data_IF_214681817924
#
_entry.id   IF_214681817924
#
_cell.length_a   1.000
_cell.length_b   1.000
_cell.length_c   1.000
_cell.angle_alpha   90.00
_cell.angle_beta   90.00
_cell.angle_gamma   90.00
#
_symmetry.space_group_name_H-M   'P 1'
#
loop_
_entity.id
_entity.type
_entity.pdbx_description
1 polymer ?
#
# COMPACT_ATOMS: atom_id res chain seq x y z
N UNK A 1 -15.46 -25.61 -13.54
CA UNK A 1 -14.54 -24.21 -14.00
C UNK A 1 -14.66 -23.68 -12.85
N UNK A 2 -13.33 -23.57 -12.44
CA UNK A 2 -13.09 -22.72 -11.40
C UNK A 2 -12.91 -21.08 -11.73
N UNK A 3 -13.57 -20.32 -11.82
CA UNK A 3 -13.91 -19.20 -12.44
C UNK A 3 -12.53 -18.38 -11.33
N UNK A 4 -11.70 -17.71 -12.12
CA UNK A 4 -10.54 -16.71 -12.06
C UNK A 4 -11.04 -15.35 -11.61
N UNK A 5 -11.24 -14.67 -10.66
CA UNK A 5 -11.28 -13.10 -10.52
C UNK A 5 -10.42 -12.49 -11.39
N UNK A 6 -10.93 -11.09 -11.70
CA UNK A 6 -10.22 -10.06 -12.46
C UNK A 6 -10.31 -9.08 -12.10
N UNK A 7 -9.56 -8.18 -11.93
CA UNK A 7 -8.95 -6.80 -12.01
C UNK A 7 -8.10 -5.63 -12.65
N UNK A 8 -8.88 -4.66 -12.70
CA UNK A 8 -8.76 -4.12 -14.13
C UNK A 8 -7.84 -3.06 -13.86
N UNK A 9 -6.77 -2.58 -14.23
CA UNK A 9 -6.06 -1.50 -14.00
C UNK A 9 -6.29 -0.43 -14.66
N UNK A 10 -6.16 0.59 -14.01
CA UNK A 10 -6.31 2.27 -14.84
C UNK A 10 -5.34 2.30 -15.82
N UNK A 11 -5.83 2.86 -16.96
CA UNK A 11 -4.85 3.50 -17.49
C UNK A 11 -4.19 4.93 -17.80
N UNK A 12 -3.14 4.78 -18.40
CA UNK A 12 -2.59 6.58 -18.09
C UNK A 12 -2.76 7.29 -19.18
N UNK A 13 -2.84 8.50 -19.20
CA UNK A 13 -3.03 9.20 -20.30
C UNK A 13 -3.01 9.10 -21.17
N UNK A 14 -1.89 8.04 -21.86
CA UNK A 14 -0.83 7.45 -22.81
C UNK A 14 -2.53 6.59 -23.47
N UNK A 15 -3.14 5.97 -22.47
CA UNK A 15 -4.43 5.30 -23.01
C UNK A 15 -3.63 3.49 -23.20
N UNK A 16 -2.42 3.77 -22.58
CA UNK A 16 -1.65 2.32 -23.13
C UNK A 16 -0.69 1.80 -21.93
N UNK A 17 -0.40 2.73 -21.04
CA UNK A 17 0.80 2.70 -19.48
C UNK A 17 -0.40 2.02 -18.68
N UNK A 18 0.15 1.65 -17.57
CA UNK A 18 -0.71 2.19 -15.79
C UNK A 18 -0.81 3.23 -15.29
N UNK A 19 -1.83 4.02 -15.47
CA UNK A 19 -1.85 4.94 -14.48
C UNK A 19 -1.88 4.77 -12.91
N UNK A 20 -0.95 6.15 -12.33
CA UNK A 20 -0.92 6.07 -10.67
C UNK A 20 -2.70 6.05 -9.98
N UNK A 21 -2.67 4.39 -9.14
CA UNK A 21 -3.75 4.23 -8.36
C UNK A 21 -3.35 3.30 -7.57
N UNK A 22 -3.37 3.69 -6.24
CA UNK A 22 -2.68 2.83 -4.83
C UNK A 22 -3.88 2.32 -4.33
N UNK A 23 -5.20 1.99 -4.85
CA UNK A 23 -6.19 1.46 -4.36
C UNK A 23 -6.00 -0.01 -5.39
N UNK A 24 -5.37 0.38 -6.31
CA UNK A 24 -5.23 -0.63 -7.82
C UNK A 24 -4.11 -1.53 -7.42
N UNK A 25 -2.95 -0.81 -6.75
CA UNK A 25 -1.37 -1.48 -6.61
C UNK A 25 -2.47 -2.44 -5.32
N UNK A 26 -2.55 -1.98 -4.06
CA UNK A 26 -2.94 -2.14 -3.13
C UNK A 26 -3.65 -3.65 -3.31
N UNK A 27 -4.65 -3.95 -4.01
CA UNK A 27 -5.34 -4.90 -4.53
C UNK A 27 -4.53 -6.04 -5.40
N UNK A 28 -3.16 -5.63 -5.95
CA UNK A 28 -2.57 -6.18 -7.16
C UNK A 28 -0.99 -6.77 -5.85
N UNK A 29 -0.89 -6.02 -4.87
CA UNK A 29 0.28 -6.81 -3.79
C UNK A 29 -0.84 -7.55 -3.07
N UNK A 30 -2.28 -7.30 -2.66
CA UNK A 30 -2.86 -8.73 -2.26
C UNK A 30 -2.83 -9.89 -3.03
N UNK A 31 -3.18 -9.48 -4.26
CA UNK A 31 -3.33 -11.09 -5.46
C UNK A 31 -1.98 -11.85 -5.46
N UNK A 32 -0.77 -11.11 -5.23
CA UNK A 32 0.57 -11.31 -5.24
C UNK A 32 0.95 -12.30 -4.07
N UNK A 33 0.55 -11.38 -3.12
CA UNK A 33 0.76 -12.52 -2.22
C UNK A 33 0.19 -13.50 -2.02
N UNK A 34 -0.83 -13.88 -2.10
CA UNK A 34 -2.06 -15.01 -2.40
C UNK A 34 -1.47 -15.63 -2.98
N UNK A 35 -0.69 -15.82 -4.35
CA UNK A 35 -0.27 -16.07 -4.98
C UNK A 35 -0.87 -16.74 -6.21
N UNK A 36 -1.46 -15.80 -6.42
CA UNK A 36 -2.90 -16.20 -7.40
C UNK A 36 -2.68 -14.31 -8.85
N UNK A 37 -1.04 -13.81 -9.26
CA UNK A 37 -1.11 -12.86 -10.33
C UNK A 37 -2.10 -13.09 -11.66
N UNK A 38 -2.34 -14.79 -11.79
CA UNK A 38 -3.10 -14.58 -13.03
C UNK A 38 -4.47 -14.32 -12.90
N UNK A 39 -4.95 -13.60 -11.98
CA UNK A 39 -6.20 -12.81 -11.38
C UNK A 39 -6.50 -11.46 -12.22
N UNK A 40 -4.72 -11.17 -12.71
CA UNK A 40 -5.06 -9.76 -13.41
C UNK A 40 -5.36 -9.97 -14.34
N UNK A 41 -5.93 -10.52 -15.00
CA UNK A 41 -6.31 -10.11 -16.85
C UNK A 41 -7.83 -9.41 -17.07
N UNK A 42 -8.13 -8.85 -18.07
CA UNK A 42 -9.04 -8.00 -18.90
C UNK A 42 -9.88 -7.18 -18.35
N UNK A 43 -10.05 -5.81 -19.20
CA UNK A 43 -11.06 -4.22 -18.90
C UNK A 43 -11.72 -4.60 -19.58
N UNK A 44 -13.27 -4.56 -19.21
CA UNK A 44 -14.09 -4.15 -20.00
C UNK A 44 -14.00 -2.21 -20.18
N UNK A 45 -13.94 -2.24 -20.78
CA UNK A 45 -14.81 -0.57 -21.59
C UNK A 45 -15.19 0.17 -20.73
N UNK A 46 -14.82 1.15 -20.16
CA UNK A 46 -15.60 2.52 -20.03
C UNK A 46 -16.10 2.33 -18.24
N UNK A 47 -15.27 1.01 -17.24
CA UNK A 47 -15.97 1.25 -16.03
C UNK A 47 -14.61 1.54 -15.25
N UNK A 48 -14.42 2.64 -14.05
CA UNK A 48 -13.22 3.43 -13.56
C UNK A 48 -13.29 2.32 -12.50
N UNK A 49 -11.90 1.32 -12.69
CA UNK A 49 -10.95 1.01 -11.73
C UNK A 49 -10.75 1.62 -10.84
N UNK A 50 -10.42 0.91 -9.45
CA UNK A 50 -10.35 -0.85 -9.30
C UNK A 50 -11.99 -1.49 -9.23
N UNK A 51 -12.02 -2.04 -9.99
CA UNK A 51 -13.23 -3.19 -9.82
C UNK A 51 -12.82 -4.77 -9.91
N UNK A 52 -13.92 -5.70 -9.07
CA UNK A 52 -13.41 -6.97 -9.35
C UNK A 52 -14.19 -7.54 -9.95
N UNK A 53 -14.18 -8.32 -11.12
CA UNK A 53 -15.04 -9.70 -11.42
C UNK A 53 -14.95 -10.78 -10.90
N UNK A 54 -16.12 -11.14 -10.22
CA UNK A 54 -16.07 -13.06 -9.40
C UNK A 54 -17.43 -13.59 -9.82
N UNK A 55 -17.62 -14.63 -10.53
CA UNK A 55 -18.54 -15.17 -10.64
C UNK A 55 -19.91 -14.36 -11.58
N UNK A 56 -19.82 -13.11 -12.41
CA UNK A 56 -20.06 -12.51 -13.23
C UNK A 56 -20.97 -11.05 -12.26
N UNK A 57 -20.40 -11.10 -10.82
CA UNK A 57 -20.72 -10.03 -10.26
C UNK A 57 -19.26 -9.12 -10.22
N UNK A 58 -19.70 -7.98 -10.43
CA UNK A 58 -19.15 -6.68 -10.02
C UNK A 58 -19.18 -5.80 -8.49
N UNK A 59 -17.69 -6.12 -8.05
CA UNK A 59 -17.50 -5.13 -7.07
C UNK A 59 -16.63 -3.91 -7.05
N UNK A 60 -17.19 -3.09 -6.90
CA UNK A 60 -15.79 -1.71 -7.02
C UNK A 60 -15.53 -0.93 -5.78
N UNK A 61 -16.09 -1.34 -4.32
CA UNK A 61 -15.31 -0.87 -3.12
C UNK A 61 -14.04 -1.32 -2.91
N UNK A 62 -12.98 -1.03 -2.54
CA UNK A 62 -11.59 -1.98 -2.25
C UNK A 62 -11.29 -2.53 -1.47
N UNK A 63 -12.33 -2.09 -0.72
CA UNK A 63 -11.81 -2.67 1.27
C UNK A 63 -12.93 -3.73 0.81
N UNK A 64 -14.16 -3.79 0.51
CA UNK A 64 -15.20 -4.65 0.22
C UNK A 64 -14.48 -6.03 -1.06
N UNK A 65 -13.26 -5.62 -1.91
CA UNK A 65 -12.44 -6.14 -2.80
C UNK A 65 -11.41 -7.18 -2.23
N UNK A 66 -11.04 -6.40 -0.91
CA UNK A 66 -9.86 -6.83 -0.04
C UNK A 66 -10.71 -8.58 0.86
N UNK A 67 -11.82 -7.48 1.54
CA UNK A 67 -12.43 -8.81 2.26
C UNK A 67 -12.68 -10.27 1.74
N UNK A 68 -13.49 -9.81 0.45
CA UNK A 68 -13.61 -10.74 -0.40
C UNK A 68 -12.57 -11.52 -0.90
N UNK A 69 -11.69 -10.85 -1.47
CA UNK A 69 -10.02 -11.87 -1.73
C UNK A 69 -9.73 -12.75 -0.77
N UNK A 70 -9.41 -11.96 0.47
CA UNK A 70 -8.87 -12.57 1.93
C UNK A 70 -9.94 -13.75 2.61
N UNK A 71 -11.08 -13.57 2.33
CA UNK A 71 -11.95 -14.79 2.20
C UNK A 71 -12.38 -15.69 1.62
N UNK A 72 -11.92 -15.72 -0.11
CA UNK A 72 -12.07 -16.60 -1.12
C UNK A 72 -11.33 -17.10 -1.18
N UNK A 73 -9.85 -16.74 -0.90
CA UNK A 73 -8.46 -17.26 -1.23
C UNK A 73 -8.00 -17.64 0.22
N UNK A 74 -8.39 -18.32 1.17
CA UNK A 74 -8.10 -18.47 2.32
C UNK A 74 -7.30 -20.38 2.31
N UNK A 75 -6.98 -20.42 3.47
CA UNK A 75 -5.96 -21.48 4.09
C UNK A 75 -7.04 -22.57 3.74
N UNK A 76 -6.32 -23.66 3.26
CA UNK A 76 -4.74 -24.02 3.38
C UNK A 76 -4.04 -24.10 2.00
N UNK A 77 -5.21 -23.52 0.96
CA UNK A 77 -4.57 -23.11 -0.47
C UNK A 77 -3.88 -22.11 -0.66
N UNK A 78 -3.95 -21.16 0.19
CA UNK A 78 -3.53 -19.70 -0.44
C UNK A 78 -3.15 -18.88 1.79
N UNK A 79 -2.17 -18.27 1.52
CA UNK A 79 -1.59 -17.84 3.30
C UNK A 79 -2.86 -16.86 3.44
N UNK A 80 -3.30 -16.60 4.84
CA UNK A 80 -3.84 -15.26 5.48
C UNK A 80 -2.75 -14.33 5.96
N UNK A 81 -3.40 -13.09 5.04
CA UNK A 81 -2.86 -11.73 5.20
C UNK A 81 -3.21 -11.11 5.85
N UNK A 82 -4.40 -10.95 6.87
CA UNK A 82 -5.01 -9.70 8.06
C UNK A 82 -3.94 -10.00 8.72
N UNK A 83 -3.91 -8.81 9.43
CA UNK A 83 -2.92 -8.43 10.61
C UNK A 83 -3.44 -9.21 12.13
N UNK A 84 -2.15 -9.34 13.14
CA UNK A 84 -2.60 -9.77 14.44
C UNK A 84 -3.38 -8.75 15.23
N UNK A 85 -2.68 -7.72 14.98
CA UNK A 85 -2.90 -6.29 15.74
C UNK A 85 -3.62 -5.45 15.16
N UNK A 86 -3.87 -4.83 15.82
CA UNK A 86 -5.55 -3.79 15.51
C UNK A 86 -4.64 -2.48 15.46
N UNK A 87 -3.56 -2.29 15.97
CA UNK A 87 -2.29 -1.09 16.32
C UNK A 87 -2.24 -1.03 14.51
N UNK A 88 -1.70 -2.14 13.79
CA UNK A 88 -1.42 -2.47 12.25
C UNK A 88 -1.75 -1.65 11.31
N UNK A 89 -3.20 -2.00 11.29
CA UNK A 89 -4.35 -1.26 10.43
C UNK A 89 -4.55 -0.32 10.53
N UNK A 90 -3.82 0.38 11.29
CA UNK A 90 -3.67 2.20 11.66
C UNK A 90 -3.42 2.77 10.21
N UNK A 91 -4.53 3.75 9.87
CA UNK A 91 -3.78 4.31 8.33
C UNK A 91 -4.06 6.13 9.14
N UNK A 92 -2.20 7.01 9.23
CA UNK A 92 -2.34 7.83 9.60
C UNK A 92 -3.31 8.62 8.22
N UNK A 93 -4.68 8.64 8.10
CA UNK A 93 -5.40 9.83 7.33
C UNK A 93 -5.30 11.59 7.57
N UNK A 94 -4.59 11.71 6.39
CA UNK A 94 -4.00 13.15 6.53
C UNK A 94 -5.60 14.29 6.12
N UNK A 95 -5.99 14.69 7.33
CA UNK A 95 -7.08 15.68 6.77
C UNK A 95 -6.59 17.56 6.41
N UNK A 96 -6.91 17.50 5.20
CA UNK A 96 -7.00 18.90 4.60
C UNK A 96 -6.63 20.27 5.48
N UNK A 97 -5.83 21.46 5.00
CA UNK A 97 -5.23 22.60 5.27
C UNK A 97 -4.64 23.07 6.68
N UNK A 98 -3.33 23.53 6.07
CA UNK A 98 -2.36 24.79 6.30
C UNK A 98 -1.96 23.95 7.72
N UNK A 99 -2.61 22.85 8.85
CA UNK A 99 -1.72 21.86 9.61
C UNK A 99 -1.60 20.66 8.71
N UNK A 100 -1.76 20.42 7.38
CA UNK A 100 -1.34 19.66 7.07
C UNK A 100 0.03 18.61 6.85
N UNK A 101 1.08 19.57 6.70
CA UNK A 101 2.33 19.31 6.75
C UNK A 101 2.66 19.09 8.38
N UNK A 102 2.39 19.99 9.40
CA UNK A 102 2.65 19.42 10.73
C UNK A 102 2.02 18.06 11.06
N UNK A 103 0.16 18.37 10.86
CA UNK A 103 -0.43 16.84 10.79
C UNK A 103 0.85 15.68 9.54
N UNK A 104 0.67 15.64 8.78
CA UNK A 104 1.63 14.47 7.83
C UNK A 104 2.72 14.32 8.54
N UNK A 105 3.65 15.02 9.05
CA UNK A 105 4.84 14.72 9.67
C UNK A 105 4.70 14.01 11.31
N UNK A 106 3.61 14.57 12.22
CA UNK A 106 3.42 14.02 13.04
C UNK A 106 3.05 12.42 12.64
N UNK A 107 2.19 12.15 11.24
CA UNK A 107 1.56 10.70 11.53
C UNK A 107 2.96 9.81 10.98
N UNK A 108 3.86 10.86 9.73
CA UNK A 108 5.22 9.67 9.99
C UNK A 108 6.07 9.71 11.36
N UNK A 109 5.96 10.57 12.01
CA UNK A 109 6.94 10.08 13.54
C UNK A 109 5.80 9.33 14.48
N UNK A 110 4.32 9.36 14.52
CA UNK A 110 3.61 7.96 15.10
C UNK A 110 4.04 6.61 14.37
N UNK A 111 4.22 6.67 13.15
CA UNK A 111 4.23 5.76 12.13
C UNK A 111 5.44 4.80 12.46
N UNK A 112 6.80 6.06 12.60
CA UNK A 112 8.36 5.41 12.68
C UNK A 112 8.19 5.28 14.41
N UNK A 113 7.38 5.49 15.13
CA UNK A 113 7.29 4.90 17.13
C UNK A 113 6.85 4.00 16.85
N UNK A 114 5.85 3.94 16.20
CA UNK A 114 5.02 2.49 16.12
C UNK A 114 5.79 1.37 15.20
N UNK A 115 6.67 1.26 14.61
CA UNK A 115 7.84 0.76 13.57
C UNK A 115 8.69 0.31 14.52
N UNK A 116 9.17 1.74 15.22
CA UNK A 116 10.51 1.12 16.74
C UNK A 116 9.66 0.45 17.84
N UNK A 117 8.48 0.67 18.16
CA UNK A 117 7.93 -0.16 19.53
C UNK A 117 7.58 -1.60 19.23
N UNK A 118 8.62 -2.42 20.20
CA UNK A 118 8.40 -3.95 19.91
C UNK A 118 6.81 -4.18 20.11
N UNK A 119 6.05 -5.27 19.54
CA UNK A 119 5.10 -5.97 19.24
C UNK A 119 4.68 -7.22 20.73
N UNK A 120 3.65 -7.57 20.75
CA UNK A 120 3.65 -8.51 21.78
C UNK A 120 4.60 -9.75 21.72
N UNK A 121 4.43 -10.60 20.44
CA UNK A 121 4.91 -11.44 20.46
C UNK A 121 6.72 -11.36 20.07
N UNK A 122 6.99 -10.28 20.34
CA UNK A 122 8.72 -9.94 20.14
C UNK A 122 8.62 -10.24 21.74
N UNK A 123 7.99 -9.12 22.63
CA UNK A 123 8.03 -9.63 24.30
C UNK A 123 8.20 -10.42 24.95
N UNK A 124 6.84 -11.72 24.13
CA UNK A 124 6.76 -12.92 24.62
C UNK A 124 8.45 -13.49 24.38
N UNK A 125 9.28 -13.25 23.49
CA UNK A 125 10.32 -14.00 23.22
C UNK A 125 11.70 -13.21 23.81
N UNK A 126 11.23 -12.00 24.08
CA UNK A 126 12.24 -11.40 24.82
C UNK A 126 11.63 -9.71 25.10
N UNK A 127 11.23 -9.89 26.86
CA UNK A 127 10.12 -9.05 27.79
C UNK A 127 11.03 -7.83 27.61
N UNK A 128 13.17 -7.54 27.86
CA UNK A 128 13.26 -6.30 27.99
C UNK A 128 13.20 -5.92 26.63
N UNK A 129 13.72 -6.22 25.58
CA UNK A 129 13.73 -6.03 23.99
C UNK A 129 13.54 -4.34 24.18
N UNK A 130 14.68 -3.51 23.71
CA UNK A 130 14.31 -2.06 23.72
C UNK A 130 13.92 -1.51 22.69
N UNK A 131 13.79 -2.55 21.35
CA UNK A 131 13.14 -1.69 20.25
C UNK A 131 13.06 -2.99 19.60
N UNK A 132 11.76 -2.71 18.65
CA UNK A 132 11.39 -3.71 17.69
C UNK A 132 12.40 -3.55 16.39
N UNK A 133 11.98 -5.64 16.55
CA UNK A 133 13.38 -5.69 14.92
C UNK A 133 12.31 -5.99 13.54
N UNK A 134 11.44 -6.09 13.71
CA UNK A 134 10.56 -6.41 12.73
C UNK A 134 10.62 -5.55 11.46
N UNK A 135 10.38 -6.54 10.26
CA UNK A 135 10.66 -5.61 9.44
C UNK A 135 9.04 -4.85 8.74
N UNK A 136 7.55 -5.59 8.92
CA UNK A 136 6.77 -4.72 8.43
C UNK A 136 5.89 -4.49 9.34
N UNK A 137 4.22 -3.98 9.49
CA UNK A 137 3.34 -3.43 10.31
C UNK A 137 3.45 -4.65 11.51
N UNK A 138 3.28 -5.47 11.41
CA UNK A 138 2.27 -6.30 11.76
C UNK A 138 3.64 -7.75 11.74
N UNK A 139 4.57 -7.62 11.77
CA UNK A 139 5.52 -8.59 11.61
C UNK A 139 6.75 -8.55 10.27
N UNK A 140 7.05 -9.53 10.60
CA UNK A 140 8.51 -10.10 9.03
C UNK A 140 7.81 -10.37 8.28
N UNK A 141 6.27 -10.34 7.59
CA UNK A 141 5.75 -10.70 6.51
C UNK A 141 4.41 -9.69 6.29
N UNK A 142 4.74 -9.19 4.90
CA UNK A 142 3.76 -8.32 4.26
C UNK A 142 2.47 -8.93 4.67
N UNK A 143 1.58 -7.96 5.13
CA UNK A 143 0.15 -8.16 5.66
C UNK A 143 -1.00 -7.11 5.00
N UNK A 144 -2.54 -7.36 4.42
CA UNK A 144 -3.01 -6.17 4.41
C UNK A 144 -2.83 -4.65 4.79
N UNK A 145 -2.69 -4.41 6.16
CA UNK A 145 -1.86 -3.15 6.11
C UNK A 145 -1.03 -2.75 5.38
N UNK A 146 -0.23 -3.52 5.07
CA UNK A 146 1.53 -3.12 4.49
C UNK A 146 0.90 -2.73 3.17
N UNK A 147 -0.13 -3.56 2.13
CA UNK A 147 -0.79 -3.37 0.91
C UNK A 147 -1.28 -2.22 0.65
N UNK A 148 -2.38 -1.83 1.94
CA UNK A 148 -2.56 -0.42 1.80
C UNK A 148 -1.84 0.73 2.13
N UNK A 149 -0.86 0.78 2.49
CA UNK A 149 -0.45 1.73 3.24
C UNK A 149 1.27 2.32 2.58
N UNK A 150 2.00 1.07 1.87
CA UNK A 150 2.87 1.02 0.72
C UNK A 150 2.71 1.93 -0.17
N UNK A 151 1.79 1.40 -1.42
CA UNK A 151 1.28 2.32 -2.50
C UNK A 151 0.99 3.91 -1.69
N UNK A 152 0.33 4.50 -0.99
CA UNK A 152 0.50 5.74 -0.80
C UNK A 152 1.66 6.48 0.17
N UNK A 153 2.15 5.63 0.82
CA UNK A 153 4.12 6.09 1.63
C UNK A 153 4.71 6.21 -0.21
N UNK A 154 4.66 5.47 -1.08
CA UNK A 154 5.69 5.64 -2.38
C UNK A 154 5.11 6.83 -3.11
N UNK A 155 3.85 6.72 -3.14
CA UNK A 155 3.11 8.35 -3.95
C UNK A 155 4.26 9.67 -3.24
N UNK A 156 3.69 9.36 -2.23
CA UNK A 156 3.65 10.53 -1.31
C UNK A 156 5.73 10.93 -1.37
N UNK A 157 6.48 9.96 -1.00
CA UNK A 157 7.92 10.18 -1.24
C UNK A 157 7.96 10.30 -2.73
N UNK A 158 7.48 10.05 -3.94
CA UNK A 158 7.93 10.26 -5.26
C UNK A 158 7.74 12.13 -5.39
N UNK A 159 5.98 12.36 -4.85
CA UNK A 159 5.18 13.66 -5.13
C UNK A 159 6.68 14.59 -4.71
N UNK A 160 6.47 14.46 -3.19
CA UNK A 160 7.42 15.05 -2.25
C UNK A 160 8.43 15.69 -2.62
N UNK A 161 9.35 14.81 -3.02
CA UNK A 161 10.78 15.07 -3.22
C UNK A 161 10.92 15.68 -4.65
N UNK A 162 9.72 15.48 -5.46
CA UNK A 162 9.76 16.33 -6.31
C UNK A 162 9.18 17.54 -6.52
N UNK A 163 8.17 17.89 -6.00
CA UNK A 163 8.15 19.30 -6.12
C UNK A 163 7.22 19.99 -4.78
N UNK A 164 8.31 19.61 -3.68
CA UNK A 164 8.12 20.11 -2.15
C UNK A 164 9.84 19.78 -1.38
N UNK A 165 10.53 19.91 -2.51
CA UNK A 165 12.32 19.36 -2.00
C UNK A 165 12.26 18.77 -0.58
N UNK A 166 11.26 17.52 -0.03
CA UNK A 166 11.12 17.10 1.10
C UNK A 166 11.50 15.81 0.73
N UNK A 167 12.36 15.55 1.60
CA UNK A 167 13.23 13.92 1.38
C UNK A 167 13.16 13.06 2.89
N UNK A 168 12.55 12.16 3.34
CA UNK A 168 12.40 11.69 4.32
C UNK A 168 13.43 11.40 5.05
N UNK A 169 12.85 11.93 6.45
CA UNK A 169 14.13 12.47 7.12
C UNK A 169 14.62 11.17 8.06
N UNK A 170 16.34 11.15 7.61
CA UNK A 170 16.82 10.05 8.00
C UNK A 170 17.12 9.66 9.66
N UNK A 171 16.30 10.72 10.55
CA UNK A 171 15.90 10.36 11.84
C UNK A 171 14.99 9.19 12.10
N UNK A 172 13.83 9.03 10.91
CA UNK A 172 12.81 8.51 11.07
C UNK A 172 13.44 7.09 10.28
N UNK A 173 14.16 6.64 11.96
CA UNK A 173 14.92 5.15 11.21
C UNK A 173 14.01 3.96 10.98
N UNK A 174 13.09 3.69 11.82
CA UNK A 174 11.72 2.51 11.75
C UNK A 174 11.19 2.66 10.43
N UNK A 175 10.63 3.76 10.00
CA UNK A 175 10.14 4.47 8.51
C UNK A 175 11.17 3.85 7.57
N UNK A 176 12.67 3.93 7.76
CA UNK A 176 13.45 3.87 6.57
C UNK A 176 13.51 2.60 6.68
N UNK A 177 13.71 1.98 7.14
CA UNK A 177 13.76 0.07 7.67
C UNK A 177 12.95 -0.53 6.95
N UNK A 178 11.66 0.06 7.26
CA UNK A 178 10.62 -0.49 6.45
C UNK A 178 10.25 0.00 4.79
N UNK A 179 10.45 0.93 4.40
CA UNK A 179 10.35 1.67 3.37
C UNK A 179 11.61 0.73 2.14
N UNK A 180 12.75 0.66 3.05
CA UNK A 180 14.19 -0.49 2.54
C UNK A 180 13.85 -1.73 2.14
N UNK A 181 12.73 -2.18 3.31
CA UNK A 181 12.48 -3.92 3.44
C UNK A 181 11.39 -3.76 1.87
N UNK A 182 10.52 -3.06 2.02
CA UNK A 182 9.35 -3.11 1.01
C UNK A 182 10.51 -3.29 -0.20
N UNK A 183 10.87 -2.07 -0.58
CA UNK A 183 11.76 -1.88 -2.20
C UNK A 183 12.53 -3.22 -2.22
N UNK A 184 12.61 -4.06 -1.25
CA UNK A 184 13.56 -5.69 -1.36
C UNK A 184 12.46 -6.34 -2.19
N UNK A 185 11.42 -6.48 -1.97
CA UNK A 185 10.01 -7.54 -2.30
C UNK A 185 9.56 -7.08 -3.66
N UNK A 186 9.67 -8.28 -4.30
CA UNK A 186 8.83 -8.13 -5.50
C UNK A 186 7.91 -8.02 -5.59
N UNK A 187 6.33 -8.34 -4.53
CA UNK A 187 5.44 -8.33 -4.44
C UNK A 187 4.85 -6.56 -4.57
N UNK A 188 5.97 -5.62 -3.93
CA UNK A 188 5.53 -3.93 -4.29
C UNK A 188 6.43 -3.55 -5.11
N UNK A 189 7.32 -4.08 -5.42
CA UNK A 189 8.25 -3.76 -6.58
C UNK A 189 7.49 -3.41 -8.32
N UNK A 190 7.20 -4.51 -8.28
CA UNK A 190 6.61 -5.12 -9.57
C UNK A 190 5.30 -4.48 -10.05
N UNK A 191 4.96 -4.10 -8.35
CA UNK A 191 3.21 -3.69 -8.81
C UNK A 191 3.30 -2.13 -8.44
N UNK A 192 4.83 -1.34 -8.53
CA UNK A 192 4.90 0.34 -8.52
C UNK A 192 4.64 0.50 -9.47
N UNK A 193 3.65 1.59 -9.77
CA UNK A 193 3.68 2.78 -10.84
C UNK A 193 5.42 3.06 -11.16
N UNK A 194 5.63 3.39 -12.17
CA UNK A 194 6.92 4.06 -12.68
C UNK A 194 6.52 5.96 -12.23
N UNK A 195 7.81 6.16 -11.36
CA UNK A 195 7.89 7.54 -10.61
C UNK A 195 7.12 8.88 -12.08
N UNK A 196 7.26 8.62 -12.83
CA UNK A 196 6.74 9.19 -14.30
C UNK A 196 5.38 9.69 -14.61
N UNK A 197 4.55 8.11 -14.16
CA UNK A 197 3.24 8.01 -14.08
C UNK A 197 2.65 8.59 -13.00
N UNK A 198 3.72 8.57 -11.84
CA UNK A 198 3.16 9.41 -10.58
C UNK A 198 2.90 10.84 -10.80
N UNK A 199 4.51 11.05 -10.92
CA UNK A 199 4.23 12.65 -11.24
C UNK A 199 3.69 13.22 -12.36
N UNK A 200 3.31 12.57 -13.35
CA UNK A 200 1.96 13.07 -14.49
C UNK A 200 0.72 13.42 -13.50
N UNK A 201 0.45 12.32 -12.91
CA UNK A 201 -0.85 12.57 -11.96
C UNK A 201 -1.06 13.38 -11.41
N UNK A 202 0.32 14.00 -10.59
CA UNK A 202 0.23 15.03 -9.42
C UNK A 202 0.34 16.30 -10.35
N UNK A 203 0.76 16.46 -11.59
CA UNK A 203 1.43 17.50 -12.05
C UNK A 203 0.38 18.90 -12.39
N UNK A 204 -0.65 18.46 -12.15
CA UNK A 204 -2.08 19.88 -12.45
C UNK A 204 -1.94 20.05 -10.93
N UNK A 205 -1.86 19.37 -9.66
CA UNK A 205 -2.28 19.56 -8.15
C UNK A 205 -1.04 20.65 -7.75
N UNK A 206 -0.07 20.00 -8.43
CA UNK A 206 1.29 20.27 -7.62
C UNK A 206 1.59 22.13 -8.17
N UNK A 207 1.14 22.57 -9.13
CA UNK A 207 1.29 23.96 -9.86
C UNK A 207 1.59 24.36 -8.74
N UNK A 208 -0.03 24.24 -7.83
CA UNK A 208 -0.48 25.44 -6.60
C UNK A 208 0.17 25.44 -5.26
N UNK A 209 1.53 24.13 -5.49
CA UNK A 209 2.18 24.19 -4.64
C UNK A 209 3.77 24.79 -4.26
N UNK A 210 4.01 25.72 -5.29
CA UNK A 210 4.69 26.64 -6.09
C UNK A 210 4.58 27.84 -5.67
N UNK A 211 3.31 28.70 -5.56
CA UNK A 211 2.68 29.84 -5.53
C UNK A 211 2.52 30.27 -3.65
#
# INVERSE_FOLDING_TARGET
THEVPKLPTVASDDGESVGNCPFCQRLFMILWLKGAPEVLKDLAPGSQPPFLIFGGEVRTDTNKIEEFLEEALAPPQYPKLCCRYKESNGNPNPGLNDMLEKKFLKSLMKLDQYLLTPLLHELDQNPDVPQSSRHYLDGNSLSLADCNLLPKLNIVKVVCRKYCDFEMPAALTGLTCYLTKAYQQDEFRNTCHKDSEILLAYHSVAKYLNK
#
